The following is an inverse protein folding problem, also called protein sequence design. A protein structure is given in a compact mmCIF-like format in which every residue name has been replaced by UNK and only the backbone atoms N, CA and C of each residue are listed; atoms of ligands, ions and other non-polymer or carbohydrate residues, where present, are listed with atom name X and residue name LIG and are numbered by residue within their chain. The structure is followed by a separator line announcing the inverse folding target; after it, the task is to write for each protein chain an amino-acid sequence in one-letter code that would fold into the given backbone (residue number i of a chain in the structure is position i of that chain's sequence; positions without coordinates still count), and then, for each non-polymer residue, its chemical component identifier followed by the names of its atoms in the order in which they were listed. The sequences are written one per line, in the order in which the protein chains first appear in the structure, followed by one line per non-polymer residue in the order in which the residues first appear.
data_IF_945429691454
#
_entry.id   IF_945429691454
#
_cell.length_a   1.000
_cell.length_b   1.000
_cell.length_c   1.000
_cell.angle_alpha   90.00
_cell.angle_beta   90.00
_cell.angle_gamma   90.00
#
_symmetry.space_group_name_H-M   'P 1'
#
loop_
_entity.id
_entity.type
_entity.pdbx_description
1 polymer ?
#
# COMPACT_ATOMS: atom_id res chain seq x y z
N UNK A 1 -17.72 13.39 13.04
CA UNK A 1 -18.24 13.23 12.10
C UNK A 1 -18.41 15.01 11.52
N UNK A 2 -17.37 15.42 10.68
CA UNK A 2 -18.19 16.62 10.34
C UNK A 2 -19.15 16.85 9.12
N UNK A 3 -19.36 14.98 8.65
CA UNK A 3 -20.66 14.88 7.79
C UNK A 3 -21.58 14.22 8.86
N UNK A 4 -22.21 14.78 10.16
CA UNK A 4 -23.22 13.91 10.91
C UNK A 4 -24.20 15.27 10.84
N UNK A 5 -25.01 14.59 9.43
CA UNK A 5 -26.20 15.14 9.41
C UNK A 5 -27.11 14.59 10.91
N UNK A 6 -27.70 15.92 11.59
CA UNK A 6 -28.36 16.21 12.73
C UNK A 6 -29.71 14.85 12.84
N UNK A 7 -29.61 13.99 11.60
CA UNK A 7 -31.40 13.36 11.57
C UNK A 7 -30.94 12.00 12.19
N UNK A 8 -29.47 11.43 12.64
CA UNK A 8 -29.25 9.98 12.65
C UNK A 8 -28.54 10.08 13.87
N UNK A 9 -28.82 9.37 15.01
CA UNK A 9 -27.92 9.49 16.39
C UNK A 9 -26.76 9.15 16.27
N UNK A 10 -25.82 9.56 17.38
CA UNK A 10 -24.37 9.33 17.34
C UNK A 10 -23.78 7.75 17.50
N UNK A 11 -24.87 7.19 16.76
CA UNK A 11 -24.45 5.36 16.60
C UNK A 11 -24.62 4.63 15.32
N UNK A 12 -24.49 5.92 14.23
CA UNK A 12 -24.73 5.32 12.95
C UNK A 12 -23.65 5.19 12.03
N UNK A 13 -23.32 4.12 11.50
CA UNK A 13 -22.31 3.69 10.81
C UNK A 13 -21.94 4.32 9.51
N UNK A 14 -22.58 4.94 9.19
CA UNK A 14 -22.62 5.64 7.73
C UNK A 14 -21.53 6.92 7.99
N UNK A 15 -20.77 7.13 9.03
CA UNK A 15 -19.18 7.78 9.15
C UNK A 15 -18.15 6.96 8.36
N UNK A 16 -18.13 5.32 7.99
CA UNK A 16 -17.04 4.66 7.55
C UNK A 16 -17.50 4.59 6.05
N UNK A 17 -18.90 5.34 5.52
CA UNK A 17 -18.66 5.42 3.92
C UNK A 17 -17.64 6.36 3.16
N UNK A 18 -17.39 7.34 4.81
CA UNK A 18 -16.07 8.10 4.25
C UNK A 18 -14.70 7.70 3.83
N UNK A 19 -14.69 6.57 4.40
CA UNK A 19 -13.54 5.31 4.22
C UNK A 19 -13.87 4.86 2.47
N UNK A 20 -14.29 4.61 2.08
CA UNK A 20 -14.48 3.92 0.66
C UNK A 20 -13.67 5.11 -0.50
N UNK A 21 -14.22 6.46 0.19
CA UNK A 21 -13.25 8.08 -0.64
C UNK A 21 -11.74 7.46 -0.57
N UNK A 22 -11.38 7.01 0.69
CA UNK A 22 -9.99 6.79 0.94
C UNK A 22 -9.41 5.88 0.01
N UNK A 23 -9.93 4.26 -0.23
CA UNK A 23 -10.14 3.13 -0.74
C UNK A 23 -9.92 3.79 -2.27
N UNK A 24 -10.56 4.49 -2.72
CA UNK A 24 -11.05 5.19 -4.52
C UNK A 24 -9.59 6.08 -4.72
N UNK A 25 -9.18 6.77 -4.02
CA UNK A 25 -8.11 7.54 -3.79
C UNK A 25 -7.02 7.07 -4.40
N UNK A 26 -6.67 6.18 -3.24
CA UNK A 26 -5.09 4.96 -2.99
C UNK A 26 -5.47 4.55 -4.41
N UNK A 27 -6.52 4.00 -4.54
CA UNK A 27 -6.09 2.27 -5.26
C UNK A 27 -5.92 1.40 -4.79
N UNK A 28 -6.37 1.47 -3.19
CA UNK A 28 -5.59 0.33 -2.21
C UNK A 28 -6.41 -0.88 -2.37
N UNK A 29 -6.01 -1.80 -2.55
CA UNK A 29 -6.41 -3.48 -2.56
C UNK A 29 -5.93 -4.29 -1.91
N UNK A 30 -5.96 -5.41 -0.97
CA UNK A 30 -5.59 -6.50 -0.55
C UNK A 30 -5.85 -7.74 -0.90
N UNK A 31 -5.21 -8.78 -0.67
CA UNK A 31 -5.95 -10.33 -1.20
C UNK A 31 -5.20 -11.11 -0.02
N UNK A 32 -5.83 -11.43 1.05
CA UNK A 32 -5.13 -12.21 2.35
C UNK A 32 -4.74 -13.69 2.05
N UNK A 33 -5.30 -14.36 0.75
CA UNK A 33 -4.55 -15.72 0.44
C UNK A 33 -3.78 -15.69 -0.25
N UNK A 34 -3.62 -14.52 -1.41
CA UNK A 34 -2.77 -14.48 -2.34
C UNK A 34 -1.57 -14.04 -1.67
N UNK A 35 -1.75 -13.27 0.01
CA UNK A 35 -0.73 -12.07 0.17
C UNK A 35 -0.54 -10.98 -1.11
N UNK A 36 -1.17 -10.22 -0.99
CA UNK A 36 -0.85 -9.13 -2.61
C UNK A 36 -1.65 -7.98 -2.16
N UNK A 37 -0.71 -6.92 -2.31
CA UNK A 37 -0.92 -5.56 -1.74
C UNK A 37 -0.59 -4.84 -3.14
N UNK A 38 -1.88 -4.14 -3.72
CA UNK A 38 -2.04 -3.09 -4.30
C UNK A 38 -2.43 -1.68 -3.97
N UNK A 39 -1.36 -0.72 -4.36
CA UNK A 39 -1.63 0.82 -4.16
C UNK A 39 -1.23 1.39 -6.19
N UNK A 40 -2.40 2.51 -6.67
CA UNK A 40 -1.96 3.37 -7.31
C UNK A 40 -2.57 4.33 -7.13
N UNK A 41 -2.52 5.49 -6.60
CA UNK A 41 -2.40 6.57 -5.85
C UNK A 41 -3.55 7.29 -6.92
N UNK A 42 -4.55 8.00 -7.02
CA UNK A 42 -5.30 8.85 -8.88
C UNK A 42 -5.21 10.26 -8.17
N UNK A 43 -4.14 10.87 -6.85
CA UNK A 43 -4.21 12.18 -7.05
C UNK A 43 -2.59 12.32 -6.43
N UNK A 44 -1.85 13.28 -6.01
CA UNK A 44 -0.89 13.43 -5.29
C UNK A 44 0.69 12.21 -5.51
N UNK A 45 0.08 12.00 -6.78
CA UNK A 45 1.12 10.91 -7.62
C UNK A 45 2.64 10.88 -7.40
N UNK A 46 2.74 12.35 -6.86
CA UNK A 46 4.41 12.00 -6.76
C UNK A 46 4.70 11.82 -5.37
N UNK A 47 3.98 13.17 -4.08
CA UNK A 47 3.82 12.93 -3.01
C UNK A 47 2.19 12.03 -2.22
N UNK A 48 2.57 11.25 -2.14
CA UNK A 48 0.55 10.62 -1.80
C UNK A 48 1.28 9.61 -0.23
N UNK A 49 0.20 9.90 0.55
CA UNK A 49 0.15 9.04 1.43
C UNK A 49 -1.38 8.87 2.22
N UNK A 50 -1.39 7.33 2.44
CA UNK A 50 -2.63 6.83 2.92
C UNK A 50 -3.08 5.94 3.92
N UNK A 51 -3.49 6.17 4.61
CA UNK A 51 -3.77 5.08 5.75
C UNK A 51 -4.49 3.95 5.25
N UNK A 52 -4.59 1.96 5.51
CA UNK A 52 -5.08 1.24 4.88
C UNK A 52 -4.85 0.44 6.63
N UNK A 53 -6.34 -0.15 6.48
CA UNK A 53 -6.41 -1.46 7.88
C UNK A 53 -6.96 -2.64 6.97
N UNK A 54 -6.09 -3.67 7.15
CA UNK A 54 -6.67 -4.88 6.81
C UNK A 54 -7.13 -6.10 8.26
N UNK A 55 -6.86 -7.26 7.84
CA UNK A 55 -7.60 -8.07 9.11
C UNK A 55 -6.31 -8.20 10.13
N UNK A 56 -4.75 -8.57 9.55
CA UNK A 56 -4.03 -8.81 10.36
C UNK A 56 -2.96 -7.51 10.70
N UNK A 57 -3.36 -6.38 10.31
CA UNK A 57 -2.82 -5.07 10.29
C UNK A 57 -3.26 -3.55 10.05
N UNK A 58 -2.71 -2.78 10.71
CA UNK A 58 -3.06 -1.21 9.88
C UNK A 58 -1.80 -0.43 9.71
N UNK A 59 -1.63 0.67 9.16
CA UNK A 59 -0.72 0.87 8.77
C UNK A 59 -0.64 2.35 7.56
N UNK A 60 0.14 2.91 6.88
CA UNK A 60 0.03 3.64 6.05
C UNK A 60 0.99 2.98 4.45
N UNK A 61 0.49 3.25 3.39
CA UNK A 61 1.00 3.46 2.01
C UNK A 61 1.18 4.77 1.94
N UNK A 62 2.63 4.95 1.44
CA UNK A 62 3.00 5.87 0.74
C UNK A 62 4.13 5.84 -0.53
N UNK A 63 3.80 7.30 -1.86
CA UNK A 63 4.35 6.95 -2.97
C UNK A 63 5.72 8.36 -2.83
N UNK A 64 6.24 8.53 -3.45
CA UNK A 64 6.99 9.47 -3.62
C UNK A 64 7.79 9.67 -5.26
N UNK A 65 8.06 10.46 -6.09
CA UNK A 65 8.58 10.61 -7.13
C UNK A 65 9.31 11.86 -7.13
N UNK A 66 10.66 11.53 -7.86
CA UNK A 66 11.74 12.31 -7.86
C UNK A 66 12.39 12.32 -9.08
N UNK A 67 13.38 12.73 -10.04
CA UNK A 67 13.40 12.85 -11.28
C UNK A 67 14.14 11.30 -11.34
N UNK A 68 14.04 10.70 -11.99
CA UNK A 68 14.91 8.94 -12.27
C UNK A 68 14.40 7.94 -11.04
N UNK A 69 13.24 8.66 -10.42
CA UNK A 69 13.22 7.39 -9.25
C UNK A 69 12.05 7.94 -8.79
N UNK A 70 11.29 6.36 -8.73
CA UNK A 70 10.20 6.48 -7.66
C UNK A 70 10.20 5.26 -6.19
N UNK A 71 9.82 5.65 -4.84
CA UNK A 71 9.56 4.74 -4.13
C UNK A 71 8.27 4.97 -4.10
N UNK A 72 8.29 3.49 -3.48
CA UNK A 72 6.45 2.87 -2.85
C UNK A 72 7.39 2.41 -1.64
N UNK A 73 6.45 3.18 -0.23
CA UNK A 73 6.67 2.10 0.90
C UNK A 73 5.21 2.03 1.39
N UNK A 74 5.45 0.79 2.37
CA UNK A 74 4.17 0.00 3.64
C UNK A 74 4.76 0.06 4.61
N UNK A 75 3.95 0.79 5.68
CA UNK A 75 4.63 0.96 7.04
C UNK A 75 3.44 -0.17 8.01
N UNK A 76 3.94 -0.48 8.69
CA UNK A 76 2.81 -1.17 9.55
C UNK A 76 3.29 -0.80 10.99
N UNK A 77 1.87 -0.02 11.31
CA UNK A 77 1.86 0.51 12.71
C UNK A 77 1.00 0.01 14.09
N UNK A 78 0.61 -1.16 13.62
CA UNK A 78 -0.04 -2.18 14.70
C UNK A 78 -0.32 -3.56 13.76
N UNK A 79 0.20 -4.88 14.02
CA UNK A 79 -0.52 -6.25 13.40
C UNK A 79 0.83 -6.59 12.69
N UNK A 80 0.74 -7.64 12.12
CA UNK A 80 1.44 -8.11 10.86
C UNK A 80 1.08 -8.29 9.60
N UNK A 81 1.98 -8.34 8.54
CA UNK A 81 1.21 -7.92 7.30
C UNK A 81 2.20 -8.88 6.65
N UNK A 82 1.52 -10.18 5.91
CA UNK A 82 2.22 -11.36 5.30
C UNK A 82 1.88 -10.65 3.97
N UNK A 83 3.25 -10.77 2.74
CA UNK A 83 3.53 -10.00 1.80
C UNK A 83 4.33 -11.18 0.59
N UNK A 84 3.13 -11.77 -0.62
CA UNK A 84 4.47 -12.38 -1.63
C UNK A 84 4.70 -11.53 -2.86
N UNK A 85 3.23 -10.71 -2.88
CA UNK A 85 3.80 -9.85 -4.07
C UNK A 85 3.15 -8.36 -3.96
N UNK A 86 3.47 -7.15 -4.77
CA UNK A 86 3.17 -5.87 -4.81
C UNK A 86 2.92 -5.26 -5.95
N UNK A 87 2.18 -5.03 -6.14
CA UNK A 87 1.72 -4.05 -7.31
C UNK A 87 1.46 -2.78 -7.00
N UNK A 88 1.58 -1.87 -8.12
CA UNK A 88 2.15 -0.26 -8.05
C UNK A 88 1.71 0.86 -8.75
N UNK A 89 1.15 1.68 -9.10
CA UNK A 89 0.39 2.31 -10.47
C UNK A 89 1.54 3.06 -11.19
N UNK A 90 3.03 2.69 -11.18
CA UNK A 90 3.81 3.19 -12.06
C UNK A 90 4.82 1.92 -12.36
N UNK A 91 5.58 1.76 -13.68
CA UNK A 91 6.65 1.45 -14.35
C UNK A 91 7.31 0.96 -13.51
N UNK A 92 7.86 -0.82 -12.90
CA UNK A 92 8.49 -0.83 -12.34
C UNK A 92 10.15 -1.25 -13.36
N UNK A 93 11.25 -0.14 -13.02
CA UNK A 93 12.47 -0.56 -13.34
C UNK A 93 13.59 -0.81 -12.69
N UNK A 94 14.24 -2.00 -12.65
CA UNK A 94 15.38 -2.16 -12.24
C UNK A 94 15.28 -1.79 -10.51
N UNK A 95 14.02 -2.97 -9.59
CA UNK A 95 13.41 -2.75 -8.47
C UNK A 95 14.39 -2.89 -7.14
N UNK A 96 14.45 -2.58 -6.08
CA UNK A 96 15.18 -2.72 -4.83
C UNK A 96 14.06 -2.60 -3.70
N UNK A 97 13.79 -3.32 -3.07
CA UNK A 97 13.22 -4.08 -1.87
C UNK A 97 14.37 -3.82 -0.53
N UNK A 98 13.80 -2.49 0.61
CA UNK A 98 14.10 -2.78 1.83
C UNK A 98 13.40 -3.17 2.65
N UNK A 99 13.00 -4.25 3.62
CA UNK A 99 12.28 -4.38 4.82
C UNK A 99 13.36 -4.13 6.13
N UNK A 100 12.56 -3.29 6.75
CA UNK A 100 13.13 -2.91 7.88
C UNK A 100 14.80 -2.66 7.98
N UNK A 101 14.69 -1.98 6.76
CA UNK A 101 17.05 -1.74 6.39
C UNK A 101 17.68 -2.44 6.00
N UNK A 102 17.03 -3.92 5.51
CA UNK A 102 17.52 -4.99 4.94
C UNK A 102 17.12 -5.38 3.67
N UNK A 103 18.26 -5.26 2.52
CA UNK A 103 17.93 -5.66 1.39
C UNK A 103 17.11 -7.36 1.48
N UNK A 104 15.76 -7.18 0.53
CA UNK A 104 15.20 -8.29 0.47
C UNK A 104 15.08 -8.32 -0.98
N UNK A 105 15.54 -10.02 -1.46
CA UNK A 105 15.35 -10.40 -2.62
C UNK A 105 14.24 -10.60 -3.14
N UNK A 106 13.92 -9.91 -4.86
CA UNK A 106 12.87 -9.74 -5.47
C UNK A 106 12.46 -9.84 -6.70
N UNK A 107 11.63 -10.05 -7.62
CA UNK A 107 11.86 -10.25 -8.88
C UNK A 107 10.39 -9.48 -9.38
N UNK A 108 10.92 -8.77 -10.68
CA UNK A 108 9.71 -8.44 -11.51
C UNK A 108 8.97 -9.34 -12.49
N UNK A 109 7.46 -9.22 -12.26
CA UNK A 109 6.80 -10.19 -12.92
C UNK A 109 5.92 -9.87 -13.63
N UNK A 110 4.81 -10.41 -14.30
CA UNK A 110 3.79 -9.06 -15.23
C UNK A 110 2.33 -8.90 -14.30
N UNK A 111 1.97 -8.14 -14.94
CA UNK A 111 1.06 -7.41 -14.29
C UNK A 111 0.19 -8.13 -13.29
N UNK A 112 -0.10 -7.57 -11.90
CA UNK A 112 -1.50 -8.19 -11.06
C UNK A 112 -1.90 -6.75 -11.30
N UNK A 113 -3.45 -6.70 -10.87
CA UNK A 113 -4.50 -5.69 -11.19
C UNK A 113 -4.22 -5.11 -12.10
N UNK A 114 -3.79 -5.02 -13.35
CA UNK A 114 -3.96 -4.50 -14.58
C UNK A 114 -2.15 -2.96 -14.32
N UNK A 115 -1.21 -3.61 -13.28
CA UNK A 115 -0.06 -2.82 -13.01
C UNK A 115 0.99 -3.31 -12.80
N UNK A 116 2.35 -2.99 -12.97
CA UNK A 116 3.34 -3.71 -12.93
C UNK A 116 3.69 -4.00 -11.52
N UNK A 117 4.22 -4.95 -11.43
CA UNK A 117 4.29 -5.65 -10.19
C UNK A 117 5.61 -6.58 -9.87
N UNK A 118 5.47 -6.83 -8.33
CA UNK A 118 6.80 -7.71 -7.68
C UNK A 118 6.63 -8.57 -7.27
N UNK A 119 7.32 -9.51 -6.69
CA UNK A 119 7.04 -10.80 -6.28
C UNK A 119 8.88 -11.13 -5.18
N UNK A 120 8.19 -11.31 -4.30
CA UNK A 120 9.41 -11.79 -3.24
C UNK A 120 9.71 -12.66 -3.47
N UNK A 121 11.07 -13.45 -3.32
CA UNK A 121 11.46 -15.28 -3.58
C UNK A 121 10.97 -15.77 -2.57
N UNK A 122 10.50 -15.50 -1.02
CA UNK A 122 10.01 -15.85 -0.05
C UNK A 122 9.17 -15.19 0.21
N UNK A 123 7.56 -15.33 0.90
CA UNK A 123 6.95 -14.24 1.73
C UNK A 123 7.72 -13.41 2.63
N UNK A 124 7.28 -12.45 2.70
CA UNK A 124 7.94 -11.21 3.86
C UNK A 124 6.79 -11.12 5.20
N UNK A 125 7.07 -11.22 6.11
CA UNK A 125 6.35 -10.51 6.93
C UNK A 125 6.75 -9.05 7.82
N UNK A 126 5.96 -8.20 7.37
CA UNK A 126 6.31 -6.68 8.20
C UNK A 126 5.88 -6.40 9.36
N UNK A 127 6.06 -6.56 10.47
CA UNK A 127 6.16 -6.52 11.78
C UNK A 127 5.69 -4.56 11.78
N UNK A 128 4.71 -4.93 13.11
CA UNK A 128 4.90 -3.30 13.85
C UNK A 128 5.60 -2.40 14.11
N UNK A 129 5.52 -1.57 13.38
CA UNK A 129 6.78 -0.53 13.75
C UNK A 129 8.50 -0.48 12.33
N UNK A 130 7.69 -2.12 11.32
CA UNK A 130 8.76 -1.97 10.47
C UNK A 130 8.01 -1.19 8.95
N UNK A 131 8.92 -1.19 8.09
CA UNK A 131 9.04 -0.25 6.58
C UNK A 131 9.18 -1.24 6.04
N UNK A 132 8.42 -1.67 4.60
CA UNK A 132 8.45 -2.28 3.31
C UNK A 132 8.86 -0.90 2.28
N UNK A 133 10.47 -1.04 1.65
CA UNK A 133 10.31 -0.03 0.92
C UNK A 133 10.93 -0.41 -0.11
N UNK A 134 10.13 -0.10 -1.67
CA UNK A 134 10.18 -0.27 -2.86
C UNK A 134 11.01 0.73 -3.73
N UNK A 135 11.99 0.67 -4.23
CA UNK A 135 12.20 1.68 -4.97
C UNK A 135 12.81 1.42 -6.59
N UNK A 136 12.58 2.24 -7.43
CA UNK A 136 12.22 1.84 -8.64
C UNK A 136 13.31 3.07 -9.56
N UNK A 137 14.13 2.74 -10.28
CA UNK A 137 14.92 3.63 -11.35
C UNK A 137 14.61 3.77 -13.11
N UNK A 138 14.53 4.49 -13.68
CA UNK A 138 14.14 4.70 -14.95
C UNK A 138 15.84 3.75 -15.90
#
# INVERSE_FOLDING_TARGET
NPWNEFECGHHYARSMAAYSVLLALADFRYHAQRESLHFAPRISEDDFACFYSVDSAWGMVKQYAAPGMRRALVEVHAGALTLTSLSLGFPIVNPRARLAGTDVPLERVAEDWGTDSVRFDESIVINAGETLSVSVWD
#
